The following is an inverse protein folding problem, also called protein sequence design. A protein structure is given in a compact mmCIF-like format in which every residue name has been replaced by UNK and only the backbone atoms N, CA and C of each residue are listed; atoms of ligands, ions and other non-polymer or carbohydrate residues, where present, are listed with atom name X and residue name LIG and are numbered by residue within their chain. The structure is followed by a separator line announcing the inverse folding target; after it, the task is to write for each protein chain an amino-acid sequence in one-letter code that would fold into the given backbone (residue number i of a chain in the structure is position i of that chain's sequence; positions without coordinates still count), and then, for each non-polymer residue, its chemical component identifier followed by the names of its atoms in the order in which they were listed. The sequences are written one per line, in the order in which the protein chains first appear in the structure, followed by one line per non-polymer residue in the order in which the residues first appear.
data_IF_770465092153
#
_entry.id   IF_770465092153
#
_cell.length_a   1.000
_cell.length_b   1.000
_cell.length_c   1.000
_cell.angle_alpha   90.00
_cell.angle_beta   90.00
_cell.angle_gamma   90.00
#
_symmetry.space_group_name_H-M   'P 1'
#
loop_
_entity.id
_entity.type
_entity.pdbx_description
1 polymer ?
#
# COMPACT_ATOMS: atom_id res chain seq x y z
N UNK A 1 10.83 -32.80 3.31
CA UNK A 1 9.86 -32.81 1.84
C UNK A 1 8.98 -33.51 2.16
N UNK A 2 7.80 -33.25 2.46
CA UNK A 2 6.48 -33.43 2.21
C UNK A 2 6.25 -35.49 2.76
N UNK A 3 5.10 -35.85 3.37
CA UNK A 3 3.91 -35.89 3.27
C UNK A 3 3.50 -36.86 4.55
N UNK A 4 2.29 -36.81 5.24
CA UNK A 4 1.42 -37.78 5.75
C UNK A 4 1.09 -37.82 7.32
N UNK A 5 -0.05 -37.26 8.32
CA UNK A 5 -1.20 -38.16 7.69
C UNK A 5 -1.09 -39.31 8.68
N UNK A 6 -1.60 -39.82 10.20
CA UNK A 6 -3.57 -39.96 10.05
C UNK A 6 -2.88 -40.15 11.83
N UNK A 7 -4.53 -39.62 12.36
CA UNK A 7 -4.97 -40.77 14.02
C UNK A 7 -4.37 -40.78 15.01
N UNK A 8 -5.29 -40.02 15.67
CA UNK A 8 -5.93 -40.66 17.05
C UNK A 8 -7.37 -40.01 17.64
N UNK A 9 -8.68 -40.30 17.05
CA UNK A 9 -9.75 -40.71 17.65
C UNK A 9 -9.78 -41.21 18.92
N UNK A 10 -10.30 -40.90 20.28
CA UNK A 10 -11.30 -41.63 20.86
C UNK A 10 -12.32 -40.94 21.68
N UNK A 11 -13.42 -41.41 21.76
CA UNK A 11 -14.90 -41.48 22.38
C UNK A 11 -14.51 -40.74 23.73
N UNK A 12 -15.73 -39.62 23.61
CA UNK A 12 -16.70 -39.63 24.90
C UNK A 12 -17.86 -39.33 24.78
N UNK A 13 -19.05 -40.19 24.43
CA UNK A 13 -20.37 -40.12 24.87
C UNK A 13 -20.78 -39.13 25.54
N UNK A 14 -21.87 -38.15 25.39
CA UNK A 14 -22.23 -37.50 26.44
C UNK A 14 -22.68 -35.74 25.83
N UNK A 15 -23.94 -35.85 25.10
CA UNK A 15 -24.96 -34.45 25.45
C UNK A 15 -24.10 -32.84 25.13
N UNK A 16 -24.54 -32.43 24.22
CA UNK A 16 -24.38 -31.24 24.25
C UNK A 16 -22.97 -30.62 23.29
N UNK A 17 -23.04 -29.97 22.46
CA UNK A 17 -21.74 -29.13 21.76
C UNK A 17 -21.86 -27.65 21.77
N UNK A 18 -20.41 -27.19 22.46
CA UNK A 18 -19.61 -26.32 23.30
C UNK A 18 -18.99 -24.75 22.04
N UNK A 19 -18.82 -24.28 23.08
CA UNK A 19 -17.40 -23.16 22.97
C UNK A 19 -17.50 -22.27 24.12
N UNK A 20 -16.28 -23.01 24.75
CA UNK A 20 -15.00 -22.02 25.47
C UNK A 20 -14.62 -20.59 24.29
N UNK A 21 -14.46 -19.83 25.50
CA UNK A 21 -12.70 -19.04 25.93
C UNK A 21 -13.01 -17.94 26.71
N UNK A 22 -12.20 -18.24 27.74
CA UNK A 22 -11.82 -16.94 28.44
C UNK A 22 -10.84 -16.29 27.87
N UNK A 23 -10.87 -15.39 26.78
CA UNK A 23 -9.66 -14.36 26.50
C UNK A 23 -9.58 -13.24 27.80
N UNK A 24 -8.58 -13.39 28.15
CA UNK A 24 -8.74 -11.92 29.25
C UNK A 24 -8.61 -10.38 28.54
N UNK A 25 -9.24 -9.62 29.37
CA UNK A 25 -9.33 -8.38 29.13
C UNK A 25 -7.71 -7.71 28.45
N UNK A 26 -8.02 -6.70 27.68
CA UNK A 26 -6.73 -5.51 27.06
C UNK A 26 -7.63 -4.62 27.19
N UNK A 27 -7.61 -3.15 27.94
CA UNK A 27 -8.45 -2.23 28.33
C UNK A 27 -8.78 -1.19 26.39
N UNK A 28 -10.18 -1.17 26.14
CA UNK A 28 -11.01 -0.41 25.14
C UNK A 28 -9.70 1.31 25.00
N UNK A 29 -9.32 1.48 25.82
CA UNK A 29 -8.47 2.65 26.20
C UNK A 29 -7.42 3.07 25.28
N UNK A 30 -7.12 2.40 24.64
CA UNK A 30 -6.14 2.57 23.45
C UNK A 30 -7.30 3.36 21.92
N UNK A 31 -8.07 3.05 21.62
CA UNK A 31 -8.94 3.22 20.47
C UNK A 31 -9.29 4.96 20.32
N UNK A 32 -7.70 5.81 20.79
CA UNK A 32 -8.31 7.27 20.47
C UNK A 32 -7.41 7.88 19.53
N UNK A 33 -7.66 7.38 18.39
CA UNK A 33 -6.81 7.31 17.60
C UNK A 33 -8.08 7.76 15.72
N UNK A 34 -8.75 9.21 15.79
CA UNK A 34 -9.52 9.27 14.66
C UNK A 34 -10.80 8.16 15.11
N UNK A 35 -12.00 8.92 15.62
CA UNK A 35 -13.63 8.17 15.51
C UNK A 35 -14.08 8.24 13.87
N UNK A 36 -13.65 7.75 12.36
CA UNK A 36 -13.88 7.42 11.33
C UNK A 36 -14.60 6.61 11.31
N UNK A 37 -15.98 6.33 10.94
CA UNK A 37 -16.72 5.66 11.04
C UNK A 37 -16.31 4.11 9.91
N UNK A 38 -16.27 3.35 10.44
CA UNK A 38 -15.79 1.71 9.99
C UNK A 38 -17.59 1.64 9.38
N UNK A 39 -17.67 1.58 8.13
CA UNK A 39 -19.13 0.64 7.98
C UNK A 39 -19.21 -0.58 8.34
N UNK A 40 -20.04 -1.02 9.40
CA UNK A 40 -20.13 -2.20 9.78
C UNK A 40 -21.54 -2.91 9.31
N UNK A 41 -21.42 -3.74 8.52
CA UNK A 41 -22.88 -4.65 7.99
C UNK A 41 -22.45 -5.51 8.71
N UNK A 42 -24.17 -6.07 9.98
CA UNK A 42 -23.87 -7.12 10.15
C UNK A 42 -23.34 -7.40 12.04
N UNK A 43 -22.15 -6.61 12.17
CA UNK A 43 -21.66 -6.95 13.34
C UNK A 43 -20.14 -7.56 13.26
N UNK A 44 -19.86 -7.95 11.88
CA UNK A 44 -18.81 -8.99 11.24
C UNK A 44 -17.83 -7.65 10.59
N UNK A 45 -16.35 -7.43 11.10
CA UNK A 45 -15.29 -6.88 10.84
C UNK A 45 -15.43 -7.85 9.29
N UNK A 46 -15.81 -7.35 7.97
CA UNK A 46 -15.06 -7.76 6.84
C UNK A 46 -13.94 -6.96 6.79
N UNK A 47 -12.73 -7.50 6.13
CA UNK A 47 -11.53 -6.65 5.60
C UNK A 47 -12.02 -5.94 4.59
N UNK A 48 -12.63 -4.75 5.17
CA UNK A 48 -12.59 -3.23 3.86
C UNK A 48 -10.97 -3.10 3.08
N UNK A 49 -10.40 -3.84 2.17
CA UNK A 49 -9.47 -3.78 1.59
C UNK A 49 -9.77 -3.18 -0.06
N UNK A 50 -11.81 -2.26 -0.08
CA UNK A 50 -12.02 -1.62 -1.17
C UNK A 50 -12.23 -0.24 -0.54
N UNK A 51 -11.72 0.42 -1.21
CA UNK A 51 -11.81 2.25 -1.08
C UNK A 51 -12.25 2.89 -2.23
N UNK A 52 -13.64 3.63 -1.96
CA UNK A 52 -13.89 4.35 -3.05
C UNK A 52 -14.14 6.32 -2.80
N UNK A 53 -12.86 6.32 -2.18
CA UNK A 53 -12.44 7.93 -2.03
C UNK A 53 -11.09 8.20 -1.45
N UNK A 54 -10.35 9.24 -1.78
CA UNK A 54 -9.18 9.57 -1.49
C UNK A 54 -8.70 9.17 0.12
N UNK A 55 -10.10 9.75 0.89
CA UNK A 55 -10.39 10.14 2.25
C UNK A 55 -9.79 8.99 2.94
N UNK A 56 -10.62 7.82 2.32
CA UNK A 56 -10.76 6.44 3.51
C UNK A 56 -9.32 5.93 2.83
N UNK A 57 -8.77 5.62 2.02
CA UNK A 57 -7.74 5.58 1.51
C UNK A 57 -6.33 5.72 2.25
N UNK A 58 -6.85 7.29 2.12
CA UNK A 58 -5.77 7.95 3.07
C UNK A 58 -5.66 7.77 5.12
N UNK A 59 -7.16 7.40 5.17
CA UNK A 59 -7.04 7.10 6.60
C UNK A 59 -6.22 5.93 6.82
N UNK A 60 -6.79 4.94 5.95
CA UNK A 60 -5.87 3.35 6.02
C UNK A 60 -4.46 3.30 6.04
N UNK A 61 -4.04 4.48 5.54
CA UNK A 61 -2.52 4.39 5.06
C UNK A 61 -1.79 5.26 6.29
N UNK A 62 -2.85 6.10 6.96
CA UNK A 62 -2.51 6.87 8.33
C UNK A 62 -2.11 5.68 9.64
N UNK A 63 -3.22 5.04 9.43
CA UNK A 63 -3.37 3.24 9.96
C UNK A 63 -2.15 2.58 9.88
N UNK A 64 -1.52 2.48 8.98
CA UNK A 64 -0.24 1.58 8.42
C UNK A 64 0.22 2.04 8.90
N UNK A 65 0.57 3.91 8.40
CA UNK A 65 2.13 4.29 9.36
C UNK A 65 2.28 4.58 10.61
N UNK A 66 1.24 4.34 11.49
CA UNK A 66 1.05 4.59 12.94
C UNK A 66 1.43 2.93 13.00
N UNK A 67 0.60 1.82 13.04
CA UNK A 67 0.57 0.49 13.33
C UNK A 67 0.32 -0.74 12.09
N UNK A 68 1.16 -1.33 11.26
CA UNK A 68 1.16 -1.89 10.24
C UNK A 68 0.37 -2.99 10.48
N UNK A 69 0.59 -3.64 11.97
CA UNK A 69 0.02 -5.22 12.35
C UNK A 69 -1.51 -4.73 12.62
N UNK A 70 -2.08 -3.81 13.26
CA UNK A 70 -3.28 -3.45 13.25
C UNK A 70 -4.17 -2.85 11.83
N UNK A 71 -3.14 -2.14 11.15
CA UNK A 71 -3.98 -1.76 10.23
C UNK A 71 -4.11 -3.58 8.91
N UNK A 72 -2.92 -4.26 9.47
CA UNK A 72 -3.14 -5.25 8.11
C UNK A 72 -4.57 -6.24 8.64
N UNK A 73 -4.38 -5.72 9.75
CA UNK A 73 -5.95 -6.94 10.82
C UNK A 73 -6.57 -6.19 10.17
N UNK A 74 -7.24 -4.73 10.00
CA UNK A 74 -8.16 -3.86 9.97
C UNK A 74 -8.21 -3.93 8.38
N UNK A 75 -7.68 -3.65 7.27
CA UNK A 75 -7.70 -3.31 5.99
C UNK A 75 -7.07 -4.42 5.34
N UNK A 76 -6.48 -5.69 5.76
CA UNK A 76 -5.53 -6.54 4.54
C UNK A 76 -4.41 -6.33 4.65
N UNK A 77 -3.78 -6.35 3.91
CA UNK A 77 -2.43 -6.41 3.33
C UNK A 77 -2.71 -4.87 2.41
N UNK A 78 -1.75 -3.80 2.32
CA UNK A 78 -1.85 -2.94 1.65
C UNK A 78 -1.65 -3.38 0.21
N UNK A 79 -0.75 -4.56 -0.23
CA UNK A 79 -0.69 -4.67 -1.49
C UNK A 79 -1.90 -5.57 -2.55
N UNK A 80 -2.88 -5.41 -1.44
CA UNK A 80 -4.34 -6.21 -1.59
C UNK A 80 -5.15 -4.75 -2.07
N UNK A 81 -5.23 -3.50 -1.67
CA UNK A 81 -5.86 -2.58 -1.68
C UNK A 81 -6.61 -2.12 -2.80
N UNK A 82 -8.03 -2.23 -2.84
CA UNK A 82 -8.89 -2.06 -4.21
C UNK A 82 -8.97 -0.57 -4.15
N UNK A 83 -8.68 0.23 -5.05
CA UNK A 83 -8.62 1.46 -5.60
C UNK A 83 -9.08 1.91 -6.44
N UNK A 84 -10.04 1.43 -7.35
CA UNK A 84 -9.94 1.34 -8.80
C UNK A 84 -11.32 2.70 -9.39
N UNK A 85 -11.95 3.29 -7.88
CA UNK A 85 -12.32 4.53 -8.12
C UNK A 85 -11.99 5.71 -7.98
N UNK A 86 -10.74 5.81 -7.72
CA UNK A 86 -9.87 7.04 -6.78
C UNK A 86 -9.01 7.48 -8.20
N UNK A 87 -9.73 8.76 -8.90
CA UNK A 87 -8.66 9.04 -9.77
C UNK A 87 -7.71 10.65 -9.44
N UNK A 88 -8.02 10.77 -8.21
CA UNK A 88 -6.52 11.40 -7.31
C UNK A 88 -5.79 11.13 -6.04
N UNK A 89 -4.85 10.80 -6.46
CA UNK A 89 -3.49 10.32 -5.46
C UNK A 89 -2.89 11.14 -5.18
N UNK A 90 -2.76 12.67 -4.93
CA UNK A 90 -2.20 13.81 -4.58
C UNK A 90 -1.80 13.98 -3.06
N UNK A 91 -1.11 14.15 -3.23
CA UNK A 91 -0.47 14.00 -1.11
C UNK A 91 -0.69 12.59 -1.05
N UNK A 92 -0.98 11.27 -1.43
CA UNK A 92 -1.56 10.13 -0.88
C UNK A 92 -0.64 9.54 0.52
N UNK A 93 0.53 9.44 0.14
CA UNK A 93 1.72 9.28 1.73
C UNK A 93 2.48 10.09 1.74
N UNK A 94 1.84 11.12 1.41
CA UNK A 94 2.56 12.91 1.71
C UNK A 94 2.92 13.12 3.13
N UNK A 95 3.76 12.93 3.75
CA UNK A 95 4.28 12.81 5.36
C UNK A 95 4.12 11.17 6.13
N UNK A 96 4.02 10.46 5.07
CA UNK A 96 3.65 9.18 6.35
C UNK A 96 5.54 8.49 5.90
N UNK A 97 6.15 8.29 7.22
CA UNK A 97 7.26 7.81 7.02
C UNK A 97 8.05 6.81 7.53
N UNK A 98 7.32 5.62 7.85
CA UNK A 98 7.13 4.63 8.55
C UNK A 98 6.62 3.39 6.99
N UNK A 99 5.84 3.96 5.74
CA UNK A 99 5.59 2.73 4.67
C UNK A 99 6.38 2.53 4.17
N UNK A 100 7.16 1.43 3.41
CA UNK A 100 8.21 0.75 2.93
C UNK A 100 7.59 -0.28 2.16
N UNK A 101 6.07 -0.20 1.57
CA UNK A 101 5.73 -1.56 1.61
C UNK A 101 5.45 -1.83 -0.02
N UNK A 102 5.50 -2.77 -0.76
CA UNK A 102 5.02 -3.05 -2.25
C UNK A 102 3.70 -2.68 -2.26
N UNK A 103 3.22 -1.40 -3.23
CA UNK A 103 2.37 -1.05 -3.97
C UNK A 103 2.21 -1.22 -4.93
N UNK A 104 2.79 -1.43 -5.58
CA UNK A 104 3.18 -1.62 -7.00
C UNK A 104 1.80 -2.21 -8.32
N UNK A 105 1.25 -3.92 -7.28
CA UNK A 105 -0.39 -4.39 -8.02
C UNK A 105 -1.26 -3.15 -7.64
N UNK A 106 -1.40 -1.80 -6.86
CA UNK A 106 -2.59 -1.22 -7.28
C UNK A 106 -2.94 -0.93 -8.42
N UNK A 107 -4.38 -0.84 -9.25
CA UNK A 107 -4.84 -0.40 -10.32
C UNK A 107 -4.87 1.05 -10.81
N UNK A 108 -3.84 1.44 -10.86
CA UNK A 108 -4.04 3.46 -11.33
C UNK A 108 -4.22 3.55 -12.51
N UNK A 109 -5.02 2.78 -13.41
CA UNK A 109 -5.44 3.10 -14.86
C UNK A 109 -6.47 4.42 -14.72
N UNK A 110 -7.21 4.70 -13.61
CA UNK A 110 -7.95 5.41 -13.65
C UNK A 110 -7.73 6.91 -12.93
N UNK A 111 -6.18 6.97 -12.55
CA UNK A 111 -5.40 7.76 -11.93
C UNK A 111 -5.04 8.86 -12.68
N UNK A 112 -5.66 10.68 -12.36
CA UNK A 112 -5.63 11.24 -13.22
C UNK A 112 -4.13 12.39 -12.75
N UNK A 113 -4.20 12.22 -11.55
CA UNK A 113 -3.03 13.40 -10.57
C UNK A 113 -2.63 12.88 -9.57
N UNK A 114 -1.32 12.29 -9.55
CA UNK A 114 -0.11 11.93 -8.77
C UNK A 114 0.57 13.01 -7.62
N UNK A 115 0.51 14.39 -7.60
CA UNK A 115 1.08 15.36 -7.22
C UNK A 115 1.54 15.24 -5.91
N UNK A 116 2.81 15.37 -5.70
CA UNK A 116 3.08 15.24 -4.27
C UNK A 116 3.01 13.77 -3.81
N UNK A 117 2.58 12.70 -4.50
CA UNK A 117 2.05 11.30 -3.63
C UNK A 117 3.07 11.27 -2.35
N UNK A 118 4.07 11.14 -2.80
CA UNK A 118 5.29 10.39 -1.85
C UNK A 118 6.00 11.65 -1.40
N UNK A 119 5.59 12.73 -1.28
CA UNK A 119 6.22 13.59 -1.26
C UNK A 119 6.60 13.94 0.65
N UNK A 120 8.11 13.62 1.27
CA UNK A 120 8.36 13.29 2.53
C UNK A 120 8.36 12.26 2.82
N UNK A 121 7.60 10.55 2.17
CA UNK A 121 7.48 9.71 2.43
C UNK A 121 9.12 8.84 3.21
N UNK A 122 9.66 9.54 3.56
CA UNK A 122 11.33 9.32 4.35
C UNK A 122 11.66 8.06 4.53
N UNK A 123 10.95 6.98 4.24
CA UNK A 123 11.15 5.38 4.24
C UNK A 123 11.10 4.61 2.79
N UNK A 124 10.22 5.47 2.33
CA UNK A 124 9.39 5.01 1.17
C UNK A 124 11.01 4.46 -0.06
N UNK A 125 11.44 3.30 -0.27
CA UNK A 125 12.03 2.64 -1.45
C UNK A 125 12.07 1.52 -1.91
N UNK A 126 10.54 1.86 -2.59
CA UNK A 126 10.10 0.61 -3.76
C UNK A 126 9.87 0.75 -4.84
N UNK A 127 10.23 0.12 -6.00
CA UNK A 127 9.93 0.36 -6.96
C UNK A 127 8.67 0.69 -7.40
N UNK A 128 8.02 1.04 -8.47
CA UNK A 128 6.87 1.42 -8.77
C UNK A 128 6.64 1.31 -9.95
N UNK A 129 5.61 0.49 -10.35
CA UNK A 129 5.21 0.45 -11.72
C UNK A 129 3.76 1.04 -12.27
N UNK A 130 3.09 1.65 -11.55
CA UNK A 130 1.99 2.35 -11.69
C UNK A 130 1.22 2.61 -13.92
N UNK A 131 0.60 2.39 -13.64
CA UNK A 131 -0.40 3.24 -15.20
C UNK A 131 -0.61 4.33 -15.20
N UNK A 132 0.55 5.13 -15.97
CA UNK A 132 0.76 6.27 -16.05
C UNK A 132 -0.08 7.09 -17.58
N UNK A 133 -1.07 6.25 -18.24
CA UNK A 133 -2.02 6.65 -19.66
C UNK A 133 -2.88 7.48 -19.02
N UNK A 134 -3.10 7.23 -18.15
CA UNK A 134 -4.71 8.90 -17.63
C UNK A 134 -3.93 9.92 -16.94
N UNK A 135 -2.65 9.78 -16.42
CA UNK A 135 -1.69 10.94 -15.82
C UNK A 135 -1.89 12.16 -16.37
N UNK A 136 -2.24 13.26 -15.60
CA UNK A 136 -2.11 14.81 -16.00
C UNK A 136 -0.96 15.68 -14.96
N UNK A 137 -0.89 15.36 -14.04
CA UNK A 137 0.00 16.34 -12.65
C UNK A 137 1.22 14.97 -12.19
N UNK A 138 1.98 15.33 -11.88
CA UNK A 138 2.71 14.39 -10.94
C UNK A 138 4.11 15.08 -10.63
N UNK A 139 4.00 16.27 -10.35
CA UNK A 139 5.35 17.51 -9.55
C UNK A 139 5.41 17.09 -8.68
N UNK A 140 7.08 17.15 -8.21
CA UNK A 140 7.22 16.91 -6.50
C UNK A 140 6.65 16.04 -5.95
N UNK A 141 6.29 14.80 -6.76
CA UNK A 141 5.68 13.27 -6.32
C UNK A 141 7.10 12.50 -5.17
N UNK A 142 8.38 12.90 -5.25
CA UNK A 142 9.28 12.29 -4.43
C UNK A 142 9.92 13.43 -3.82
N UNK A 143 9.98 14.72 -3.77
CA UNK A 143 10.34 15.58 -3.19
C UNK A 143 10.40 15.56 -1.65
N UNK A 144 11.37 15.42 -1.20
CA UNK A 144 11.89 14.97 0.25
C UNK A 144 11.81 13.83 0.92
N UNK A 145 11.60 12.77 -0.07
CA UNK A 145 11.92 11.18 -0.35
C UNK A 145 13.43 10.72 -0.14
N UNK A 146 14.26 10.92 0.82
CA UNK A 146 14.89 10.49 0.95
C UNK A 146 16.28 8.52 0.79
N UNK A 147 15.09 8.57 1.41
CA UNK A 147 15.25 6.66 1.26
C UNK A 147 15.26 6.37 -0.09
N UNK A 148 14.65 7.05 -1.14
CA UNK A 148 14.03 6.09 -2.51
C UNK A 148 15.92 6.25 -3.03
N UNK A 149 15.90 4.98 -3.28
CA UNK A 149 17.30 4.56 -4.13
C UNK A 149 17.79 4.79 -5.53
N UNK A 150 18.93 4.60 -6.21
CA UNK A 150 18.89 5.11 -7.49
C UNK A 150 18.65 3.30 -8.27
N UNK A 151 18.68 2.08 -7.70
CA UNK A 151 18.29 1.29 -8.34
C UNK A 151 16.74 1.33 -8.86
N UNK A 152 16.23 1.62 -7.63
CA UNK A 152 14.41 1.76 -7.42
C UNK A 152 13.87 2.89 -9.26
N UNK A 153 14.79 4.31 -8.83
CA UNK A 153 14.78 5.01 -9.99
C UNK A 153 14.55 4.74 -11.07
N UNK A 154 16.22 3.45 -11.33
CA UNK A 154 16.12 3.69 -12.75
C UNK A 154 14.90 2.12 -13.44
N UNK A 155 14.46 1.27 -12.14
CA UNK A 155 13.55 0.82 -12.47
C UNK A 155 12.33 1.72 -12.90
N UNK A 156 11.75 2.45 -12.14
CA UNK A 156 10.89 3.35 -12.77
C UNK A 156 10.83 4.19 -13.81
N UNK A 157 11.91 4.50 -13.92
CA UNK A 157 12.43 5.05 -15.16
C UNK A 157 12.45 4.66 -16.39
N UNK A 158 12.35 3.34 -15.94
CA UNK A 158 12.33 1.89 -17.35
C UNK A 158 10.99 1.93 -17.73
N UNK A 159 10.17 1.82 -16.66
CA UNK A 159 8.88 1.45 -16.63
C UNK A 159 7.85 2.87 -17.09
N UNK A 160 8.02 3.98 -17.00
CA UNK A 160 7.41 4.91 -17.12
C UNK A 160 8.23 5.88 -18.51
N UNK A 161 9.60 5.55 -18.84
CA UNK A 161 10.63 6.52 -19.72
C UNK A 161 9.64 6.78 -21.18
N UNK A 162 8.27 6.56 -21.42
CA UNK A 162 7.62 6.88 -22.35
C UNK A 162 6.51 7.72 -22.02
N UNK A 163 5.88 8.37 -21.26
CA UNK A 163 5.00 9.14 -20.53
C UNK A 163 5.70 10.31 -20.74
N UNK A 164 5.16 11.44 -21.46
CA UNK A 164 5.20 13.09 -21.19
C UNK A 164 5.20 13.93 -20.27
N UNK A 165 4.19 13.47 -18.96
CA UNK A 165 4.15 14.23 -18.09
C UNK A 165 5.04 13.70 -16.99
N UNK A 166 5.98 12.16 -16.84
CA UNK A 166 6.72 12.09 -15.91
C UNK A 166 8.27 12.57 -16.88
N UNK A 167 7.96 12.54 -18.28
CA UNK A 167 9.37 13.12 -18.86
C UNK A 167 9.45 14.52 -18.48
N UNK A 168 8.53 15.19 -18.20
CA UNK A 168 8.24 16.73 -18.46
C UNK A 168 9.23 16.85 -16.91
N UNK A 169 8.60 15.91 -15.83
CA UNK A 169 9.24 16.39 -14.56
C UNK A 169 10.56 16.03 -14.20
N UNK A 170 10.37 14.93 -14.28
CA UNK A 170 11.59 14.10 -14.14
C UNK A 170 12.92 13.25 -15.22
N UNK A 171 12.28 13.45 -16.67
CA UNK A 171 13.04 13.13 -17.71
C UNK A 171 15.03 13.85 -18.01
N UNK A 172 15.31 13.51 -18.89
CA UNK A 172 17.08 14.20 -18.87
C UNK A 172 17.23 15.36 -18.90
N UNK A 173 16.36 16.54 -18.58
CA UNK A 173 16.86 17.65 -17.80
C UNK A 173 16.90 18.07 -16.92
N UNK A 174 16.48 17.52 -15.95
CA UNK A 174 16.34 16.80 -13.90
C UNK A 174 17.32 15.90 -13.91
N UNK A 175 18.37 16.16 -13.67
CA UNK A 175 19.52 15.65 -12.86
C UNK A 175 19.82 14.22 -13.29
N UNK A 176 21.25 13.63 -12.15
CA UNK A 176 21.63 12.12 -12.41
C UNK A 176 20.85 11.06 -11.57
N UNK A 177 19.37 11.69 -11.18
CA UNK A 177 19.32 11.07 -10.03
C UNK A 177 17.90 9.80 -10.80
N UNK A 178 17.29 10.33 -11.86
CA UNK A 178 16.50 9.54 -12.92
C UNK A 178 17.10 9.05 -14.55
N UNK A 179 18.21 8.50 -14.40
CA UNK A 179 18.82 8.60 -15.20
C UNK A 179 17.45 7.79 -16.80
N UNK A 180 17.61 7.77 -17.26
CA UNK A 180 17.16 6.71 -18.51
C UNK A 180 17.59 5.26 -18.24
N UNK A 181 17.00 4.55 -18.74
CA UNK A 181 16.70 3.31 -18.73
C UNK A 181 17.84 2.81 -18.87
N UNK A 182 19.05 2.31 -18.42
CA UNK A 182 19.67 1.64 -19.02
C UNK A 182 19.59 0.05 -19.00
N UNK A 183 19.17 -0.21 -20.04
CA UNK A 183 19.05 -1.90 -20.52
C UNK A 183 20.31 -2.58 -19.53
N UNK A 184 19.69 -3.85 -19.00
CA UNK A 184 21.02 -4.36 -18.47
C UNK A 184 22.09 -4.85 -19.53
N UNK A 185 23.50 -4.07 -19.48
CA UNK A 185 24.17 -4.73 -20.54
C UNK A 185 24.24 -6.59 -21.22
N UNK A 186 23.43 -6.83 -21.86
CA UNK A 186 23.35 -7.85 -22.36
C UNK A 186 24.82 -8.89 -21.60
N UNK A 187 24.82 -9.88 -21.18
CA UNK A 187 25.82 -10.92 -20.80
C UNK A 187 26.65 -10.83 -22.31
N UNK A 188 27.92 -10.98 -22.37
CA UNK A 188 29.04 -11.23 -23.41
C UNK A 188 28.69 -12.08 -23.79
#
# INVERSE_FOLDING_TARGET
MLIHLAMMLSKVSGSGFPSDDTAHDLPLSSLLAANIPVPTTNGRRLATNIFTTKAELRAALEAWDSDPITAESTYGPIALFVIAGITDMSDLFKGLTNINEGISSWNTAGVTNMDGMFKNAKKFNQPLDFNLLSVTTMGNMFQGTSALSDPNKELMSCAWGSNTVFDGEYGPESTAAWDACSTPSQPP
#
